data_IF_916880907106
#
_entry.id   IF_916880907106
#
_cell.length_a   1.000
_cell.length_b   1.000
_cell.length_c   1.000
_cell.angle_alpha   90.00
_cell.angle_beta   90.00
_cell.angle_gamma   90.00
#
_symmetry.space_group_name_H-M   'P 1'
#
loop_
_entity.id
_entity.type
_entity.pdbx_description
1 polymer ?
#
# COMPACT_ATOMS: atom_id res chain seq x y z
N UNK A 1 59.18 10.69 -44.45
CA UNK A 1 59.30 11.73 -43.05
C UNK A 1 58.23 11.41 -42.20
N UNK A 2 58.17 10.76 -40.87
CA UNK A 2 57.00 10.65 -40.34
C UNK A 2 57.35 11.59 -39.10
N UNK A 3 56.63 12.29 -38.85
CA UNK A 3 56.45 13.20 -37.48
C UNK A 3 55.93 14.63 -37.40
N UNK A 4 55.16 14.38 -36.42
CA UNK A 4 54.59 15.96 -35.60
C UNK A 4 52.81 15.96 -35.39
N UNK A 5 52.48 14.26 -35.48
CA UNK A 5 51.18 14.18 -35.03
C UNK A 5 51.16 12.89 -33.59
N UNK A 6 51.56 13.52 -32.39
CA UNK A 6 51.42 12.23 -31.70
C UNK A 6 51.25 12.61 -30.27
N UNK A 7 52.85 13.33 -30.10
CA UNK A 7 53.63 14.06 -28.72
C UNK A 7 52.46 14.58 -27.45
N UNK A 8 51.38 15.93 -28.32
CA UNK A 8 50.42 15.99 -27.49
C UNK A 8 49.41 15.63 -27.26
N UNK A 9 49.10 14.12 -27.59
CA UNK A 9 48.08 13.28 -27.33
C UNK A 9 48.75 12.85 -26.13
N UNK A 10 49.62 11.85 -26.38
CA UNK A 10 50.41 11.40 -25.37
C UNK A 10 50.58 11.89 -23.87
N UNK A 11 51.00 13.19 -24.22
CA UNK A 11 51.26 13.82 -22.88
C UNK A 11 50.08 14.24 -22.40
N UNK A 12 48.58 13.83 -22.85
CA UNK A 12 47.50 14.28 -22.12
C UNK A 12 46.75 13.29 -21.87
N UNK A 13 47.13 12.19 -22.20
CA UNK A 13 46.74 10.97 -22.14
C UNK A 13 47.46 9.96 -20.85
N UNK A 14 48.33 9.79 -21.25
CA UNK A 14 49.86 9.44 -19.80
C UNK A 14 49.11 9.58 -19.04
N UNK A 15 48.86 10.70 -18.12
CA UNK A 15 48.95 11.07 -16.63
C UNK A 15 47.35 10.63 -16.21
N UNK A 16 46.17 10.53 -17.29
CA UNK A 16 45.44 10.21 -16.73
C UNK A 16 45.24 9.01 -17.09
N UNK A 17 45.66 7.81 -17.91
CA UNK A 17 46.00 6.59 -18.02
C UNK A 17 46.71 5.81 -16.45
N UNK A 18 47.69 6.51 -15.93
CA UNK A 18 48.49 6.40 -15.05
C UNK A 18 47.35 6.84 -13.87
N UNK A 19 46.38 7.47 -13.85
CA UNK A 19 45.56 8.06 -12.39
C UNK A 19 44.63 6.66 -12.42
N UNK A 20 44.08 6.49 -13.99
CA UNK A 20 42.71 5.17 -13.86
C UNK A 20 43.95 4.02 -13.71
N UNK A 21 45.05 3.72 -13.64
CA UNK A 21 45.64 2.40 -13.17
C UNK A 21 46.06 2.63 -11.92
N UNK A 22 46.26 3.90 -11.12
CA UNK A 22 46.12 3.77 -9.44
C UNK A 22 45.25 3.07 -9.11
N UNK A 23 43.65 3.72 -9.96
CA UNK A 23 42.25 3.96 -9.11
C UNK A 23 41.93 2.00 -9.24
N UNK A 24 42.72 1.81 -10.61
CA UNK A 24 42.22 0.49 -10.51
C UNK A 24 42.82 -0.64 -9.82
N UNK A 25 44.18 -0.27 -9.61
CA UNK A 25 44.78 -1.08 -8.20
C UNK A 25 44.35 -1.05 -6.78
N UNK A 26 43.90 0.02 -6.52
CA UNK A 26 42.61 0.40 -5.18
C UNK A 26 42.04 0.08 -4.96
N UNK A 27 41.25 -0.35 -6.53
CA UNK A 27 39.44 -0.90 -6.21
C UNK A 27 39.85 -2.25 -6.40
N UNK A 28 40.87 -2.82 -7.09
CA UNK A 28 41.11 -4.41 -7.03
C UNK A 28 41.73 -5.05 -5.67
N UNK A 29 42.58 -3.96 -4.83
CA UNK A 29 42.85 -4.06 -3.65
C UNK A 29 41.58 -4.71 -2.45
N UNK A 30 40.75 -3.08 -2.54
CA UNK A 30 39.74 -3.14 -2.05
C UNK A 30 38.49 -3.92 -2.11
N UNK A 31 38.23 -4.91 -3.53
CA UNK A 31 37.31 -5.96 -3.82
C UNK A 31 38.20 -6.95 -3.39
N UNK A 32 39.34 -7.41 -3.55
CA UNK A 32 39.97 -9.37 -3.01
C UNK A 32 40.12 -8.79 -1.62
N UNK A 33 40.09 -7.79 -0.90
CA UNK A 33 39.99 -7.34 0.65
C UNK A 33 38.11 -7.87 1.39
N UNK A 34 37.45 -7.61 0.61
CA UNK A 34 35.82 -7.33 0.64
C UNK A 34 35.63 -9.29 0.86
N UNK A 35 36.25 -9.97 -0.54
CA UNK A 35 35.92 -11.16 -0.77
C UNK A 35 36.45 -12.22 0.22
N UNK A 36 37.54 -11.41 0.24
CA UNK A 36 38.60 -12.29 1.32
C UNK A 36 37.73 -12.41 3.04
N UNK A 37 36.99 -11.36 2.99
CA UNK A 37 36.47 -11.23 4.61
C UNK A 37 35.04 -11.72 4.58
N UNK A 38 34.46 -12.06 3.31
CA UNK A 38 33.16 -12.46 2.79
C UNK A 38 33.76 -14.26 3.08
N UNK A 39 34.52 -14.66 2.17
CA UNK A 39 34.88 -16.33 2.42
C UNK A 39 35.28 -16.95 3.76
N UNK A 40 36.09 -15.84 4.71
CA UNK A 40 36.10 -16.47 5.78
C UNK A 40 34.78 -16.67 6.94
N UNK A 41 34.13 -15.55 6.77
CA UNK A 41 32.21 -15.76 7.14
C UNK A 41 31.82 -16.52 6.70
N UNK A 42 31.48 -17.19 5.71
CA UNK A 42 30.89 -17.99 4.86
C UNK A 42 31.80 -19.71 5.29
N UNK A 43 33.16 -19.61 5.24
CA UNK A 43 33.89 -20.84 6.20
C UNK A 43 33.20 -20.50 7.43
N UNK A 44 33.09 -20.18 8.19
CA UNK A 44 32.67 -19.97 9.46
C UNK A 44 31.29 -20.28 9.90
N UNK A 45 30.27 -20.41 8.67
CA UNK A 45 29.27 -20.72 9.11
C UNK A 45 28.10 -19.58 9.35
N UNK A 46 28.79 -18.32 9.23
CA UNK A 46 27.98 -17.16 9.43
C UNK A 46 26.76 -17.28 9.45
N UNK A 47 26.48 -16.94 7.51
CA UNK A 47 25.53 -16.74 6.85
C UNK A 47 24.91 -18.61 6.40
N UNK A 48 23.54 -18.83 7.21
CA UNK A 48 22.80 -19.78 7.39
C UNK A 48 22.09 -20.33 5.97
N UNK A 49 22.05 -20.38 4.70
CA UNK A 49 21.48 -20.33 3.86
C UNK A 49 20.25 -21.32 3.37
N UNK A 50 20.12 -22.68 4.67
CA UNK A 50 19.72 -23.49 4.02
C UNK A 50 17.99 -23.28 4.76
N UNK A 51 17.53 -22.04 4.94
CA UNK A 51 16.23 -22.00 4.93
C UNK A 51 15.98 -20.76 4.20
N UNK A 52 16.33 -20.44 2.83
CA UNK A 52 16.75 -18.91 1.93
C UNK A 52 15.35 -19.46 1.28
N UNK A 53 14.98 -18.19 0.37
CA UNK A 53 13.62 -18.06 -0.77
C UNK A 53 14.76 -18.13 -2.14
N UNK A 54 14.42 -19.44 -2.70
CA UNK A 54 14.72 -20.16 -3.48
C UNK A 54 14.87 -19.56 -5.04
N UNK A 55 13.62 -18.68 -4.95
CA UNK A 55 13.79 -17.76 -6.21
C UNK A 55 14.76 -16.50 -6.38
N UNK A 56 15.10 -16.07 -4.80
CA UNK A 56 16.12 -15.31 -5.00
C UNK A 56 17.68 -16.00 -5.00
N UNK A 57 17.84 -17.06 -5.10
CA UNK A 57 18.97 -17.79 -5.10
C UNK A 57 19.40 -17.60 -6.40
N UNK A 58 18.26 -18.41 -7.14
CA UNK A 58 18.14 -18.39 -8.43
C UNK A 58 18.69 -17.10 -9.40
N UNK A 59 17.87 -15.93 -8.96
CA UNK A 59 17.97 -14.59 -9.45
C UNK A 59 19.78 -13.59 -9.03
N UNK A 60 20.02 -13.92 -7.78
CA UNK A 60 21.68 -14.38 -8.04
C UNK A 60 22.30 -14.57 -8.53
N UNK A 61 22.36 -15.87 -8.85
CA UNK A 61 23.00 -16.58 -9.58
C UNK A 61 22.90 -15.94 -11.65
N UNK A 62 22.01 -15.82 -11.79
CA UNK A 62 21.76 -15.28 -12.67
C UNK A 62 22.20 -14.08 -13.01
N UNK A 63 22.28 -13.12 -11.95
CA UNK A 63 22.94 -11.58 -11.93
C UNK A 63 24.71 -12.27 -11.96
N UNK A 64 25.09 -13.30 -11.47
CA UNK A 64 26.77 -13.55 -11.54
C UNK A 64 26.52 -14.37 -12.63
N UNK A 65 26.24 -15.23 -13.90
CA UNK A 65 26.56 -15.05 -15.14
C UNK A 65 26.76 -14.19 -15.79
N UNK A 66 25.95 -13.31 -15.55
CA UNK A 66 25.85 -11.86 -16.64
C UNK A 66 26.88 -10.98 -16.43
N UNK A 67 27.38 -10.98 -15.25
CA UNK A 67 28.39 -10.16 -14.68
C UNK A 67 29.45 -11.45 -15.39
N UNK A 68 29.95 -12.01 -15.02
CA UNK A 68 31.06 -13.28 -15.91
C UNK A 68 30.61 -12.90 -17.19
N UNK A 69 29.73 -13.15 -17.90
CA UNK A 69 29.81 -12.66 -19.52
C UNK A 69 30.29 -11.52 -20.08
N UNK A 70 29.40 -10.81 -18.93
CA UNK A 70 30.06 -9.63 -19.03
C UNK A 70 31.47 -8.94 -19.41
N UNK A 71 32.02 -9.32 -18.00
CA UNK A 71 33.71 -9.12 -17.95
C UNK A 71 34.41 -10.66 -19.18
N UNK A 72 33.81 -11.64 -19.40
CA UNK A 72 34.86 -12.05 -20.33
C UNK A 72 34.22 -11.26 -21.88
N UNK A 73 33.22 -10.47 -22.20
CA UNK A 73 33.13 -9.70 -23.47
C UNK A 73 34.24 -8.41 -23.32
N UNK A 74 34.49 -7.77 -22.10
CA UNK A 74 35.13 -6.69 -21.78
C UNK A 74 36.92 -7.82 -22.09
N UNK A 75 36.93 -8.24 -21.69
CA UNK A 75 38.42 -8.95 -21.82
C UNK A 75 38.42 -9.16 -23.49
N UNK A 76 37.88 -9.75 -24.77
CA UNK A 76 38.06 -9.92 -25.82
C UNK A 76 38.03 -8.32 -26.37
N UNK A 77 37.57 -7.68 -25.96
CA UNK A 77 37.50 -6.08 -26.41
C UNK A 77 38.88 -5.42 -25.94
N UNK A 78 39.55 -5.76 -24.77
CA UNK A 78 40.56 -5.54 -24.42
C UNK A 78 42.14 -5.90 -25.14
N UNK A 79 41.24 -7.25 -25.79
CA UNK A 79 42.29 -8.02 -26.36
C UNK A 79 42.35 -7.51 -28.19
N UNK A 80 41.45 -6.60 -28.48
CA UNK A 80 41.51 -6.56 -29.85
C UNK A 80 40.87 -7.53 -30.21
N UNK A 81 40.29 -8.27 -30.20
CA UNK A 81 38.97 -9.13 -30.74
C UNK A 81 37.83 -8.52 -31.03
N UNK A 82 36.93 -9.41 -31.95
CA UNK A 82 35.68 -9.35 -32.58
C UNK A 82 34.58 -9.75 -31.86
N UNK A 83 33.48 -8.54 -31.43
CA UNK A 83 32.67 -8.52 -30.45
C UNK A 83 31.38 -10.01 -31.07
N UNK A 84 31.21 -9.78 -32.29
CA UNK A 84 29.97 -10.50 -33.20
C UNK A 84 29.59 -11.22 -33.49
N UNK A 85 30.46 -12.65 -33.00
CA UNK A 85 30.22 -13.95 -32.99
C UNK A 85 30.15 -14.43 -31.59
N UNK A 86 30.59 -13.65 -30.68
CA UNK A 86 30.77 -14.13 -28.97
C UNK A 86 29.48 -14.85 -28.76
N UNK A 87 29.48 -16.15 -28.52
CA UNK A 87 28.51 -16.92 -27.54
C UNK A 87 28.24 -16.32 -26.47
N UNK A 88 29.04 -15.49 -25.56
CA UNK A 88 28.91 -14.47 -24.80
C UNK A 88 27.86 -14.01 -24.91
N UNK A 89 27.64 -12.96 -25.89
CA UNK A 89 26.59 -12.06 -26.22
C UNK A 89 25.33 -12.86 -26.32
N UNK A 90 25.09 -13.68 -26.93
CA UNK A 90 23.69 -14.44 -26.60
C UNK A 90 23.42 -14.95 -25.34
N UNK A 91 24.15 -15.88 -24.52
CA UNK A 91 24.59 -15.80 -23.38
C UNK A 91 23.74 -13.92 -22.13
N UNK A 92 24.16 -13.22 -22.94
CA UNK A 92 24.22 -12.18 -21.96
C UNK A 92 22.38 -11.33 -22.06
N UNK A 93 21.82 -11.48 -23.41
CA UNK A 93 21.11 -11.67 -23.87
C UNK A 93 19.71 -12.33 -23.93
N UNK A 94 20.07 -13.24 -23.38
CA UNK A 94 19.19 -15.03 -23.10
C UNK A 94 19.09 -14.38 -21.40
N UNK A 95 20.27 -14.62 -20.60
CA UNK A 95 19.99 -13.97 -19.28
C UNK A 95 19.07 -12.73 -18.70
N UNK A 96 19.56 -11.45 -19.46
CA UNK A 96 18.74 -10.29 -19.62
C UNK A 96 17.32 -10.61 -19.91
N UNK A 97 16.91 -10.93 -20.89
CA UNK A 97 15.52 -11.72 -21.11
C UNK A 97 14.85 -12.54 -20.24
N UNK A 98 15.59 -13.44 -19.49
CA UNK A 98 15.09 -13.96 -18.68
C UNK A 98 14.96 -12.97 -17.12
N UNK A 99 15.78 -12.52 -17.13
CA UNK A 99 15.71 -11.24 -15.57
C UNK A 99 14.15 -10.59 -16.27
N UNK A 100 14.26 -9.84 -17.09
CA UNK A 100 12.83 -9.02 -17.35
C UNK A 100 11.82 -10.00 -17.13
N UNK A 101 11.25 -11.32 -17.58
CA UNK A 101 10.06 -11.89 -17.40
C UNK A 101 10.02 -12.43 -15.97
N UNK A 102 11.17 -12.29 -15.03
CA UNK A 102 10.67 -12.97 -13.67
C UNK A 102 10.33 -11.60 -12.78
N UNK A 103 10.18 -10.40 -13.34
CA UNK A 103 9.94 -9.28 -12.84
C UNK A 103 8.65 -9.59 -11.77
N UNK A 104 7.47 -9.77 -12.90
CA UNK A 104 6.18 -10.19 -12.11
C UNK A 104 6.25 -11.04 -10.83
N UNK A 105 6.97 -11.87 -11.08
CA UNK A 105 6.88 -13.32 -9.92
C UNK A 105 7.83 -12.09 -8.72
N UNK A 106 8.91 -11.05 -9.07
CA UNK A 106 9.44 -10.29 -7.96
C UNK A 106 8.39 -9.71 -7.43
N UNK A 107 7.55 -9.12 -8.26
CA UNK A 107 6.38 -7.85 -7.43
C UNK A 107 5.07 -9.04 -6.57
N UNK A 108 4.86 -10.23 -7.15
CA UNK A 108 4.31 -10.78 -6.38
C UNK A 108 4.82 -11.31 -4.95
N UNK A 109 6.00 -11.72 -5.04
CA UNK A 109 6.95 -12.35 -3.82
C UNK A 109 7.63 -10.74 -2.96
N UNK A 110 7.10 -9.78 -3.46
CA UNK A 110 7.91 -8.50 -2.57
C UNK A 110 7.00 -8.50 -1.09
N UNK A 111 6.16 -9.05 -0.88
CA UNK A 111 5.72 -8.77 0.25
C UNK A 111 6.07 -9.88 0.98
N UNK A 112 6.27 -10.73 0.46
CA UNK A 112 6.71 -11.93 1.66
C UNK A 112 8.52 -11.75 1.80
N UNK A 113 9.45 -11.34 0.79
CA UNK A 113 10.60 -10.99 1.15
C UNK A 113 10.93 -9.32 1.99
N UNK A 114 9.83 -8.42 1.84
CA UNK A 114 9.86 -7.54 2.61
C UNK A 114 9.43 -7.95 4.17
N UNK A 115 8.52 -8.79 4.52
CA UNK A 115 7.82 -9.03 5.48
C UNK A 115 9.22 -10.18 6.33
N UNK A 116 10.06 -10.87 5.68
CA UNK A 116 10.95 -11.76 6.05
C UNK A 116 12.03 -10.97 6.75
N UNK A 117 12.34 -9.74 5.73
CA UNK A 117 14.07 -8.82 5.61
C UNK A 117 13.10 -7.83 7.07
N UNK A 118 11.51 -7.66 7.24
CA UNK A 118 11.78 -7.26 8.32
C UNK A 118 11.38 -8.07 9.68
N UNK A 119 11.35 -9.37 9.75
CA UNK A 119 11.06 -9.92 11.21
C UNK A 119 12.86 -10.17 11.27
N UNK A 120 13.21 -10.24 10.25
CA UNK A 120 15.33 -10.40 10.82
C UNK A 120 15.77 -9.06 11.54
N UNK A 121 15.26 -7.87 10.64
CA UNK A 121 15.65 -6.85 11.19
C UNK A 121 15.12 -6.48 12.79
N UNK A 122 13.52 -6.56 12.81
CA UNK A 122 12.57 -6.26 14.28
C UNK A 122 12.74 -7.52 15.02
N UNK A 123 12.58 -8.56 14.80
CA UNK A 123 11.92 -9.73 15.74
C UNK A 123 10.50 -10.12 15.91
N UNK A 124 9.86 -8.98 15.02
CA UNK A 124 8.62 -9.49 15.53
C UNK A 124 7.66 -9.10 14.26
N UNK A 125 6.87 -9.67 13.99
CA UNK A 125 5.67 -9.21 13.15
C UNK A 125 5.17 -8.23 13.17
N UNK A 126 4.74 -7.87 12.05
CA UNK A 126 3.85 -6.20 12.29
C UNK A 126 2.49 -6.45 12.81
N UNK A 127 2.29 -5.49 13.70
CA UNK A 127 0.44 -5.56 14.01
C UNK A 127 -0.21 -5.72 12.76
N UNK A 128 0.18 -5.07 11.95
CA UNK A 128 -1.07 -5.03 10.69
C UNK A 128 -0.62 -6.29 9.31
N UNK A 129 -0.36 -6.92 9.81
CA UNK A 129 -0.38 -8.45 8.68
C UNK A 129 -1.60 -8.74 8.10
N UNK A 130 -1.70 -8.07 7.14
CA UNK A 130 -3.47 -9.17 6.40
C UNK A 130 -3.10 -11.09 6.35
N UNK A 131 -1.78 -11.25 6.52
CA UNK A 131 -2.00 -12.54 6.43
C UNK A 131 -1.91 -13.02 7.92
N UNK A 132 -1.85 -12.11 8.96
CA UNK A 132 -2.16 -13.02 10.35
C UNK A 132 -3.16 -13.68 10.73
N UNK A 133 -4.32 -12.89 9.64
CA UNK A 133 -5.79 -13.67 9.73
C UNK A 133 -6.15 -14.59 9.27
N UNK A 134 -4.78 -15.45 8.18
CA UNK A 134 -5.31 -16.82 7.67
C UNK A 134 -6.14 -17.56 8.75
N UNK A 135 -6.71 -18.70 9.02
CA UNK A 135 -6.86 -19.84 9.67
C UNK A 135 -5.50 -20.38 9.59
N UNK A 136 -5.26 -20.62 11.00
CA UNK A 136 -3.99 -21.27 11.59
C UNK A 136 -5.06 -23.06 12.22
N UNK A 137 -4.81 -23.71 11.15
CA UNK A 137 -4.97 -25.00 11.43
C UNK A 137 -4.75 -25.66 12.80
N UNK A 138 -3.35 -25.32 12.92
CA UNK A 138 -2.52 -26.23 14.09
C UNK A 138 -2.78 -26.04 15.59
N UNK A 139 -3.38 -24.18 15.67
CA UNK A 139 -4.52 -23.80 16.51
C UNK A 139 -5.68 -24.50 16.86
N UNK A 140 -6.05 -25.51 16.07
CA UNK A 140 -7.08 -26.65 16.15
C UNK A 140 -6.93 -28.10 16.73
N UNK A 141 -5.57 -28.51 16.20
CA UNK A 141 -5.00 -29.29 16.16
C UNK A 141 -4.39 -29.71 17.96
N UNK A 142 -4.01 -28.57 18.99
CA UNK A 142 -3.09 -28.89 20.00
C UNK A 142 -4.48 -29.07 21.05
N UNK A 143 -6.42 -28.48 20.69
CA UNK A 143 -6.89 -28.57 21.47
C UNK A 143 -7.83 -29.97 21.12
N UNK A 144 -7.59 -31.05 20.15
CA UNK A 144 -7.95 -31.78 20.11
C UNK A 144 -6.94 -32.93 21.28
N UNK A 145 -5.81 -32.82 20.86
CA UNK A 145 -4.78 -33.32 21.74
C UNK A 145 -4.92 -33.34 22.99
N UNK A 146 -5.62 -32.19 23.47
CA UNK A 146 -5.39 -31.97 25.21
C UNK A 146 -6.98 -32.71 25.87
N UNK A 147 -7.79 -32.80 24.91
CA UNK A 147 -8.94 -33.71 25.04
C UNK A 147 -9.31 -35.23 25.35
N UNK A 148 -7.54 -35.76 25.22
CA UNK A 148 -7.46 -37.28 25.37
C UNK A 148 -5.93 -38.03 26.34
N UNK A 149 -5.67 -36.97 27.33
CA UNK A 149 -4.56 -37.35 27.98
C UNK A 149 -4.50 -36.62 29.50
N UNK A 150 -4.81 -36.76 30.60
CA UNK A 150 -4.46 -36.79 31.66
C UNK A 150 -3.52 -37.66 32.54
N UNK A 151 -2.29 -38.21 32.74
CA UNK A 151 -1.56 -37.24 33.71
C UNK A 151 -0.09 -37.68 33.08
N UNK A 152 0.66 -37.07 33.51
CA UNK A 152 1.93 -36.82 34.62
C UNK A 152 2.64 -35.74 34.67
N UNK A 153 3.37 -35.53 35.34
CA UNK A 153 4.19 -34.60 36.27
C UNK A 153 5.64 -34.94 35.74
N UNK A 154 6.37 -33.89 35.15
CA UNK A 154 7.71 -33.47 35.50
C UNK A 154 8.04 -32.73 34.95
N UNK A 155 8.86 -31.64 35.04
CA UNK A 155 10.21 -30.71 35.23
C UNK A 155 11.15 -30.39 34.14
N UNK A 156 11.16 -29.22 33.82
CA UNK A 156 12.31 -27.99 33.35
C UNK A 156 12.96 -28.67 31.68
N UNK A 157 13.24 -27.61 30.81
CA UNK A 157 13.71 -26.28 31.04
C UNK A 157 14.17 -25.65 30.04
N UNK A 158 13.78 -23.59 29.58
CA UNK A 158 14.43 -23.29 29.39
C UNK A 158 14.22 -23.74 27.23
N UNK A 159 13.06 -22.59 26.49
CA UNK A 159 13.60 -21.83 25.31
C UNK A 159 12.34 -20.64 24.83
N UNK A 160 12.91 -19.56 25.14
CA UNK A 160 12.67 -18.39 25.10
C UNK A 160 11.20 -18.45 23.85
N UNK A 161 10.02 -19.03 23.71
CA UNK A 161 9.11 -18.24 22.55
C UNK A 161 8.13 -17.88 23.38
N UNK A 162 7.34 -16.86 23.19
CA UNK A 162 6.41 -15.88 23.79
C UNK A 162 5.20 -17.22 23.90
N UNK A 163 4.72 -17.46 24.87
CA UNK A 163 3.95 -18.65 25.37
C UNK A 163 2.46 -17.43 25.29
N UNK A 164 1.39 -17.94 24.77
CA UNK A 164 0.18 -17.40 24.81
C UNK A 164 -0.45 -17.77 26.19
N UNK A 165 -0.53 -16.63 27.00
CA UNK A 165 -1.05 -16.88 28.42
C UNK A 165 -1.97 -18.26 28.87
N UNK A 166 -1.42 -18.93 29.69
CA UNK A 166 -2.20 -19.78 30.18
C UNK A 166 -3.08 -19.54 31.15
N UNK A 167 -4.43 -20.13 31.11
CA UNK A 167 -5.30 -20.12 32.28
C UNK A 167 -5.84 -19.19 32.70
N UNK A 168 -6.87 -19.09 31.87
CA UNK A 168 -8.31 -18.84 32.42
C UNK A 168 -9.34 -18.89 31.11
N UNK A 169 -10.98 -19.58 31.59
CA UNK A 169 -11.78 -19.77 30.36
C UNK A 169 -11.94 -18.73 30.03
N UNK A 170 -11.39 -17.90 28.56
CA UNK A 170 -11.57 -16.75 27.75
C UNK A 170 -12.28 -17.18 26.74
N UNK A 171 -13.92 -16.92 27.07
CA UNK A 171 -14.72 -17.28 25.94
C UNK A 171 -14.29 -16.55 24.92
N UNK A 172 -14.13 -17.23 23.73
CA UNK A 172 -13.59 -16.76 22.98
C UNK A 172 -14.54 -15.61 21.74
N UNK A 173 -13.61 -14.57 22.21
CA UNK A 173 -14.52 -13.33 21.32
C UNK A 173 -14.23 -13.48 19.43
N UNK A 174 -15.14 -13.96 18.62
CA UNK A 174 -14.71 -13.47 17.15
C UNK A 174 -14.41 -11.76 17.28
N UNK A 175 -13.05 -12.02 16.42
CA UNK A 175 -12.97 -10.70 15.71
C UNK A 175 -14.18 -9.88 15.17
N UNK A 176 -14.77 -8.68 15.84
CA UNK A 176 -15.66 -7.87 14.63
C UNK A 176 -14.93 -7.14 13.62
N UNK A 177 -15.25 -8.09 12.39
CA UNK A 177 -14.82 -7.62 11.27
C UNK A 177 -15.75 -6.63 10.53
N UNK A 178 -15.66 -5.47 10.44
CA UNK A 178 -16.62 -4.92 9.51
C UNK A 178 -16.81 -5.14 7.94
N UNK A 179 -17.73 -5.10 7.63
CA UNK A 179 -18.02 -5.49 6.10
C UNK A 179 -17.46 -4.24 4.97
N UNK A 180 -15.84 -4.72 4.31
CA UNK A 180 -15.43 -4.08 3.70
C UNK A 180 -16.29 -4.34 2.24
N UNK A 181 -16.23 -3.38 1.08
CA UNK A 181 -16.38 -3.83 0.19
C UNK A 181 -15.50 -3.60 -0.63
N UNK A 182 -15.47 -5.09 -1.01
CA UNK A 182 -14.32 -5.76 -2.25
C UNK A 182 -14.61 -4.71 -3.34
N UNK A 183 -13.13 -4.41 -3.12
CA UNK A 183 -13.00 -2.98 -4.68
C UNK A 183 -12.16 -4.00 -6.13
N UNK A 184 -11.75 -5.12 -5.56
CA UNK A 184 -11.02 -6.04 -6.71
C UNK A 184 -9.70 -5.33 -6.86
N UNK A 185 -9.06 -5.75 -8.31
CA UNK A 185 -7.57 -5.59 -8.15
C UNK A 185 -7.63 -3.90 -8.82
N UNK A 186 -9.02 -3.20 -7.97
CA UNK A 186 -8.49 -1.98 -9.01
C UNK A 186 -7.53 -1.38 -7.67
N UNK A 187 -6.38 -0.65 -8.95
CA UNK A 187 -4.99 0.51 -8.00
C UNK A 187 -5.98 1.52 -6.97
N UNK A 188 -5.11 2.08 -6.48
CA UNK A 188 -4.95 3.20 -5.89
C UNK A 188 -5.37 4.83 -6.39
N UNK A 189 -4.87 4.22 -7.60
CA UNK A 189 -5.00 4.91 -8.53
C UNK A 189 -6.80 4.93 -9.06
N UNK A 190 -6.82 4.17 -9.63
CA UNK A 190 -8.23 3.84 -9.94
C UNK A 190 -9.57 4.03 -9.11
N UNK A 191 -9.30 4.00 -7.96
CA UNK A 191 -10.34 4.15 -6.78
C UNK A 191 -9.87 5.92 -6.76
N UNK A 192 -8.87 6.57 -6.68
CA UNK A 192 -9.00 8.22 -6.51
C UNK A 192 -9.80 8.80 -8.08
N UNK A 193 -9.17 8.25 -9.34
CA UNK A 193 -10.35 8.67 -10.28
C UNK A 193 -11.67 8.64 -10.07
N UNK A 194 -12.28 7.52 -9.80
CA UNK A 194 -13.37 6.56 -9.23
C UNK A 194 -14.11 8.19 -8.51
N UNK A 195 -13.57 8.42 -6.96
CA UNK A 195 -13.58 9.39 -5.95
C UNK A 195 -14.07 10.93 -7.06
N UNK A 196 -13.01 11.42 -7.49
CA UNK A 196 -13.05 12.57 -8.60
C UNK A 196 -13.81 12.58 -9.17
N UNK A 197 -14.36 11.88 -10.25
CA UNK A 197 -15.50 11.26 -11.48
C UNK A 197 -17.17 11.64 -10.44
N UNK A 198 -16.86 11.18 -9.08
CA UNK A 198 -18.48 11.08 -8.55
C UNK A 198 -18.41 12.21 -7.62
N UNK A 199 -17.23 13.20 -7.44
CA UNK A 199 -16.73 14.58 -7.10
C UNK A 199 -17.61 15.49 -8.45
N UNK A 200 -16.88 15.53 -9.24
CA UNK A 200 -17.19 15.99 -10.45
C UNK A 200 -18.97 15.96 -10.90
N UNK A 201 -19.64 14.79 -10.76
CA UNK A 201 -20.66 14.47 -10.87
C UNK A 201 -21.77 15.26 -10.35
N UNK A 202 -21.01 15.01 -8.76
CA UNK A 202 -22.23 15.94 -7.53
C UNK A 202 -21.40 17.51 -8.49
N UNK A 203 -20.94 18.06 -8.44
CA UNK A 203 -20.57 19.63 -9.33
C UNK A 203 -21.36 19.88 -10.04
N UNK A 204 -22.03 18.93 -10.96
CA UNK A 204 -22.69 19.40 -12.27
C UNK A 204 -23.94 18.90 -11.64
N UNK A 205 -24.64 18.57 -10.75
CA UNK A 205 -25.77 18.10 -9.99
C UNK A 205 -25.97 19.43 -9.21
N UNK A 206 -25.07 20.28 -8.85
CA UNK A 206 -25.25 21.47 -7.87
C UNK A 206 -26.11 22.36 -8.56
N UNK A 207 -26.94 22.96 -7.85
CA UNK A 207 -28.33 23.81 -8.15
C UNK A 207 -27.77 24.95 -9.11
N UNK A 208 -26.59 25.58 -9.05
CA UNK A 208 -26.49 26.30 -9.79
C UNK A 208 -26.00 25.88 -11.55
N UNK A 209 -25.43 24.91 -11.58
CA UNK A 209 -25.39 24.27 -12.78
C UNK A 209 -26.52 23.58 -13.20
N UNK A 210 -27.56 22.95 -12.75
CA UNK A 210 -28.97 22.62 -13.02
C UNK A 210 -29.92 23.59 -12.95
N UNK A 211 -29.90 24.89 -12.73
CA UNK A 211 -30.54 26.35 -13.08
C UNK A 211 -29.98 27.17 -14.55
N UNK A 212 -28.93 27.06 -14.92
CA UNK A 212 -27.93 27.16 -15.71
C UNK A 212 -28.38 26.02 -17.38
N UNK A 213 -28.68 24.82 -16.46
CA UNK A 213 -29.25 24.29 -18.02
C UNK A 213 -30.69 24.59 -18.32
N UNK A 214 -31.22 24.67 -17.41
CA UNK A 214 -32.72 24.82 -17.52
C UNK A 214 -32.95 26.02 -18.19
N UNK A 215 -32.31 27.25 -17.88
CA UNK A 215 -32.18 28.06 -18.77
C UNK A 215 -31.49 28.48 -20.18
N UNK A 216 -31.09 27.35 -20.41
CA UNK A 216 -30.76 27.22 -21.62
C UNK A 216 -30.99 26.12 -22.65
N UNK A 217 -32.46 25.55 -21.88
CA UNK A 217 -32.94 24.02 -22.27
C UNK A 217 -34.24 24.54 -22.76
N UNK A 218 -34.82 23.98 -23.80
CA UNK A 218 -35.66 24.30 -24.57
C UNK A 218 -37.23 22.68 -24.32
N UNK A 219 -36.55 22.40 -23.21
CA UNK A 219 -37.24 21.00 -22.61
C UNK A 219 -38.34 21.67 -21.93
N UNK A 220 -39.76 21.67 -21.60
CA UNK A 220 -41.14 21.76 -20.92
C UNK A 220 -40.66 21.50 -19.86
N UNK A 221 -40.94 22.77 -18.68
CA UNK A 221 -40.73 22.40 -17.44
C UNK A 221 -41.58 22.01 -16.28
N UNK A 222 -41.54 20.96 -15.43
CA UNK A 222 -42.40 20.49 -14.36
C UNK A 222 -42.89 21.71 -13.37
N UNK A 223 -44.16 22.51 -13.85
CA UNK A 223 -44.33 23.53 -12.75
C UNK A 223 -45.04 22.47 -11.51
N UNK A 224 -44.62 22.07 -10.32
CA UNK A 224 -45.30 22.52 -9.15
C UNK A 224 -45.22 23.19 -8.52
N UNK A 225 -46.61 22.92 -7.53
CA UNK A 225 -47.10 23.88 -6.51
C UNK A 225 -45.96 24.26 -5.46
N UNK A 226 -45.22 23.54 -4.93
CA UNK A 226 -43.96 23.57 -4.32
C UNK A 226 -43.04 24.12 -4.29
N UNK A 227 -42.00 25.15 -4.14
CA UNK A 227 -40.73 25.31 -5.09
C UNK A 227 -39.69 25.43 -3.92
N UNK A 228 -39.49 24.51 -2.57
CA UNK A 228 -38.58 24.65 -1.82
C UNK A 228 -37.46 23.50 -2.03
N UNK A 229 -36.88 23.96 -2.74
CA UNK A 229 -34.78 23.20 -3.05
C UNK A 229 -34.65 22.19 -1.80
N UNK A 230 -35.50 22.61 -0.47
CA UNK A 230 -35.38 20.90 0.45
C UNK A 230 -36.11 20.15 -0.15
N UNK A 231 -37.09 20.30 -0.42
CA UNK A 231 -38.55 19.26 -1.35
C UNK A 231 -38.03 18.92 -2.40
N UNK A 232 -37.47 19.17 -3.25
CA UNK A 232 -36.45 18.74 -4.64
C UNK A 232 -35.67 17.17 -3.89
N UNK A 233 -34.82 17.78 -3.45
CA UNK A 233 -33.69 16.61 -2.69
C UNK A 233 -34.60 15.32 -2.00
N UNK A 234 -35.46 15.71 -1.00
CA UNK A 234 -36.56 14.39 -0.43
C UNK A 234 -37.33 13.98 -2.05
N UNK A 235 -37.99 14.68 -2.53
CA UNK A 235 -39.09 13.98 -3.54
C UNK A 235 -38.56 12.72 -4.64
N UNK A 236 -36.80 13.35 -4.65
CA UNK A 236 -36.12 12.33 -5.66
C UNK A 236 -35.63 11.37 -4.77
N UNK A 237 -34.86 11.43 -3.52
CA UNK A 237 -35.06 10.32 -2.97
C UNK A 237 -36.45 9.48 -2.79
N UNK A 238 -38.31 9.99 -3.06
CA UNK A 238 -38.66 9.38 -2.39
C UNK A 238 -39.46 8.56 -3.86
N UNK A 239 -39.03 9.03 -4.99
CA UNK A 239 -39.31 8.97 -6.44
C UNK A 239 -38.11 7.70 -6.75
N UNK A 240 -36.96 7.69 -6.21
CA UNK A 240 -35.70 6.82 -6.08
C UNK A 240 -36.43 5.72 -5.74
N UNK A 241 -36.93 5.52 -4.47
CA UNK A 241 -38.00 4.62 -3.56
C UNK A 241 -38.74 3.87 -4.36
N UNK A 242 -39.71 4.78 -4.72
CA UNK A 242 -41.12 4.22 -5.60
C UNK A 242 -40.48 2.91 -6.58
N UNK A 243 -39.47 4.22 -7.66
CA UNK A 243 -39.13 3.03 -8.53
C UNK A 243 -38.54 1.58 -7.90
N UNK A 244 -37.68 1.58 -6.90
CA UNK A 244 -36.91 0.26 -6.69
C UNK A 244 -38.37 -0.57 -5.88
N UNK A 245 -39.51 -0.06 -4.89
CA UNK A 245 -40.08 -1.17 -4.64
C UNK A 245 -41.23 -1.49 -5.89
N UNK A 246 -41.34 -0.42 -6.84
CA UNK A 246 -41.89 -1.25 -8.10
C UNK A 246 -41.10 -2.37 -8.85
N UNK A 247 -40.32 -1.88 -9.23
CA UNK A 247 -39.53 -2.73 -9.74
C UNK A 247 -39.11 -4.22 -9.09
N UNK A 248 -38.90 -3.97 -7.82
CA UNK A 248 -37.99 -5.56 -7.11
C UNK A 248 -39.78 -5.99 -6.31
N UNK A 249 -41.06 -4.98 -6.52
CA UNK A 249 -42.26 -5.46 -5.80
C UNK A 249 -42.06 -5.64 -4.27
N UNK A 250 -41.36 -4.94 -3.92
CA UNK A 250 -40.94 -5.41 -2.34
C UNK A 250 -41.25 -3.77 -1.64
N UNK A 251 -42.18 -3.65 -0.56
CA UNK A 251 -42.29 -2.60 0.51
C UNK A 251 -40.91 -2.61 1.43
N UNK A 252 -40.28 -1.48 0.57
CA UNK A 252 -38.91 -1.14 1.85
C UNK A 252 -39.55 -0.48 3.64
N UNK A 253 -38.78 -1.12 4.64
CA UNK A 253 -39.38 -0.63 5.95
C UNK A 253 -38.57 0.27 6.23
N UNK A 254 -38.77 1.96 6.74
CA UNK A 254 -38.17 2.84 7.49
C UNK A 254 -37.67 2.77 8.78
N UNK A 255 -36.58 2.80 9.34
CA UNK A 255 -36.06 2.92 10.57
C UNK A 255 -36.65 3.78 11.37
N UNK A 256 -36.91 3.65 12.55
CA UNK A 256 -38.04 4.92 13.43
C UNK A 256 -37.26 6.37 13.40
N UNK A 257 -36.28 6.52 13.07
CA UNK A 257 -35.23 7.58 13.56
C UNK A 257 -35.82 8.42 12.00
N UNK A 258 -35.79 7.96 11.15
CA UNK A 258 -35.75 8.48 9.44
C UNK A 258 -37.40 8.87 9.63
N UNK A 259 -38.14 8.29 10.27
CA UNK A 259 -39.81 8.26 10.16
C UNK A 259 -39.79 9.64 11.31
N UNK A 260 -39.00 9.96 12.38
CA UNK A 260 -39.54 10.47 13.13
C UNK A 260 -38.62 11.86 12.61
N UNK A 261 -37.75 12.40 11.72
CA UNK A 261 -36.69 13.28 11.12
C UNK A 261 -37.81 13.89 10.05
N UNK A 262 -38.35 12.63 9.04
CA UNK A 262 -39.52 12.95 8.26
C UNK A 262 -40.61 13.97 9.01
N UNK A 263 -41.31 13.28 10.08
CA UNK A 263 -42.38 13.78 10.52
C UNK A 263 -42.36 15.58 10.98
N UNK A 264 -40.33 15.07 11.85
CA UNK A 264 -40.80 16.81 11.96
C UNK A 264 -40.58 17.92 10.54
N UNK A 265 -39.70 17.41 9.76
CA UNK A 265 -39.68 18.51 8.81
C UNK A 265 -41.04 18.54 7.79
N UNK A 266 -41.96 17.86 7.92
CA UNK A 266 -43.37 17.81 7.94
C UNK A 266 -44.50 18.65 8.56
N UNK A 267 -43.96 18.69 9.72
CA UNK A 267 -44.43 19.29 10.86
C UNK A 267 -43.73 20.84 10.71
N UNK A 268 -42.77 20.85 10.26
CA UNK A 268 -42.63 22.71 10.08
C UNK A 268 -43.10 23.38 8.70
N UNK A 269 -43.76 22.20 8.32
CA UNK A 269 -44.04 23.20 6.85
C UNK A 269 -45.94 23.33 7.19
N UNK A 270 -46.31 22.69 8.13
CA UNK A 270 -47.85 23.40 8.27
C UNK A 270 -48.03 24.04 9.59
N UNK A 271 -47.21 24.66 10.02
CA UNK A 271 -47.43 26.02 10.67
C UNK A 271 -46.33 27.20 9.69
N UNK A 272 -47.13 26.92 8.63
CA UNK A 272 -46.46 28.29 8.03
C UNK A 272 -47.77 29.57 8.19
N UNK A 273 -47.05 31.29 9.36
CA UNK A 273 -47.46 31.75 9.89
C UNK A 273 -46.63 31.88 11.15
N UNK A 274 -45.81 32.96 11.29
CA UNK A 274 -45.58 33.37 12.72
C UNK A 274 -44.18 32.79 13.44
N UNK A 275 -43.12 32.80 12.83
CA UNK A 275 -41.64 33.71 13.89
C UNK A 275 -40.71 34.64 13.36
N UNK A 276 -41.26 35.24 13.17
CA UNK A 276 -40.50 36.97 12.77
C UNK A 276 -39.73 37.27 14.18
N UNK A 277 -39.28 36.62 15.13
CA UNK A 277 -38.30 36.99 15.97
C UNK A 277 -37.55 36.02 16.83
N UNK A 278 -36.49 36.12 15.78
CA UNK A 278 -34.67 35.41 16.67
C UNK A 278 -33.69 35.99 15.65
N UNK A 279 -33.65 37.29 15.75
CA UNK A 279 -32.08 38.14 15.43
C UNK A 279 -31.39 38.35 16.98
N UNK A 280 -32.36 38.49 18.04
CA UNK A 280 -31.22 38.59 19.05
C UNK A 280 -30.93 38.05 19.70
N UNK A 281 -30.91 36.45 19.56
CA UNK A 281 -29.91 35.21 20.14
C UNK A 281 -28.59 35.59 19.74
N UNK A 282 -27.51 35.79 18.61
CA UNK A 282 -26.66 35.64 17.98
C UNK A 282 -25.92 37.31 18.48
N UNK A 283 -26.47 37.82 19.51
CA UNK A 283 -25.41 38.67 19.94
C UNK A 283 -25.31 38.62 21.72
N UNK A 284 -25.40 37.42 22.10
CA UNK A 284 -25.20 36.93 23.92
C UNK A 284 -24.63 36.18 23.50
N UNK A 285 -23.95 35.40 22.58
CA UNK A 285 -22.60 34.30 22.55
C UNK A 285 -21.76 34.26 21.90
N UNK A 286 -21.71 35.51 21.46
CA UNK A 286 -19.56 35.99 21.30
C UNK A 286 -19.12 36.90 22.58
N UNK A 287 -20.05 36.79 23.78
CA UNK A 287 -19.28 37.59 24.73
C UNK A 287 -18.63 36.68 26.19
N UNK A 288 -19.25 35.17 26.03
CA UNK A 288 -18.58 34.28 27.09
C UNK A 288 -17.71 33.32 26.14
N UNK A 289 -16.08 33.75 26.45
CA UNK A 289 -15.28 33.36 25.81
C UNK A 289 -14.14 33.53 25.90
N UNK A 290 -13.89 34.54 27.38
CA UNK A 290 -12.40 35.45 27.36
C UNK A 290 -11.96 35.33 29.14
N UNK A 291 -12.27 34.44 29.94
CA UNK A 291 -11.74 33.65 30.97
C UNK A 291 -10.07 32.91 30.67
N UNK A 292 -9.60 34.49 30.78
CA UNK A 292 -7.68 34.08 30.85
C UNK A 292 -7.17 32.98 32.21
N UNK A 293 -6.68 31.72 31.30
CA UNK A 293 -5.97 31.07 31.89
C UNK A 293 -5.28 31.87 32.59
N UNK A 294 -4.99 31.80 33.84
CA UNK A 294 -3.91 32.28 34.98
C UNK A 294 -3.06 31.45 35.24
N UNK A 295 -1.66 32.06 34.56
CA UNK A 295 -0.69 30.97 34.72
C UNK A 295 -0.30 30.53 36.13
N UNK A 296 -0.56 30.01 37.23
CA UNK A 296 0.42 29.40 37.98
C UNK A 296 1.79 29.06 38.21
N UNK A 297 2.94 30.43 38.57
CA UNK A 297 3.98 30.03 38.29
C UNK A 297 4.69 29.24 39.63
N UNK A 298 4.73 28.19 39.85
CA UNK A 298 5.62 27.73 41.42
C UNK A 298 6.75 27.87 41.16
N UNK A 299 7.10 28.58 42.70
CA UNK A 299 8.01 28.51 43.38
C UNK A 299 8.77 27.45 43.89
#
# INVERSE_FOLDING_TARGET
>A
MAATVDNDLIDRDLPKAVDLLNTLTEQVASVTKHVRELLIKVKDGAFNTSKGLSFLDLRYQLMLFYLQDLTHLISIKTAGGEIKESDALERIVTVRTVLEKMRPLDHKLKYQIDKLVRTAVTGSLAENDPLQLRPNPENLISKLSESEGSDDEDKNEASSARKPATSSSKKYVPPKIAPMHYDGDLTEADKKKAQMERQRRAALRSSVIQELRQQYSDAPEEIREKRDFQSERQSREELHRKNYEESMMVRLSMPKSQRNSKKRGMMGMRTGWRRLSTQEKKKKLMKKNTKRKAFKKHR
#
